data_IF_176106713780
#
_entry.id   IF_176106713780
#
_cell.length_a   1.000
_cell.length_b   1.000
_cell.length_c   1.000
_cell.angle_alpha   90.00
_cell.angle_beta   90.00
_cell.angle_gamma   90.00
#
_symmetry.space_group_name_H-M   'P 1'
#
loop_
_entity.id
_entity.type
_entity.pdbx_description
1 polymer ?
#
# COMPACT_ATOMS: atom_id res chain seq x y z
N UNK A 1 -26.35 4.12 6.79
CA UNK A 1 -25.12 4.11 5.85
C UNK A 1 -24.19 3.63 7.39
N UNK A 2 -23.00 2.23 7.40
CA UNK A 2 -22.62 2.33 8.13
C UNK A 2 -20.81 3.72 8.38
N UNK A 3 -20.95 3.45 9.78
CA UNK A 3 -20.09 4.25 9.98
C UNK A 3 -18.47 3.59 9.88
N UNK A 4 -17.58 4.08 9.28
CA UNK A 4 -15.98 3.83 9.00
C UNK A 4 -14.99 3.80 9.91
N UNK A 5 -14.23 3.58 10.38
CA UNK A 5 -13.20 4.43 11.11
C UNK A 5 -11.50 4.01 10.49
N UNK A 6 -10.75 5.31 10.53
CA UNK A 6 -9.19 4.76 10.21
C UNK A 6 -8.70 4.33 11.33
N UNK A 7 -8.01 3.49 11.52
CA UNK A 7 -7.54 3.21 12.58
C UNK A 7 -5.89 2.88 12.79
N UNK A 8 -5.28 3.11 11.65
CA UNK A 8 -4.21 3.55 11.51
C UNK A 8 -3.53 3.72 10.42
N UNK A 9 -2.27 5.02 10.94
CA UNK A 9 -1.84 5.26 9.31
C UNK A 9 -0.48 5.39 9.26
N UNK A 10 0.44 5.51 8.55
CA UNK A 10 2.01 5.35 8.46
C UNK A 10 2.17 6.34 6.60
N UNK A 11 3.50 6.74 6.58
CA UNK A 11 4.06 7.49 5.91
C UNK A 11 5.76 7.36 6.00
N UNK A 12 6.00 6.88 4.80
CA UNK A 12 7.59 6.95 4.60
C UNK A 12 8.82 8.58 4.69
N UNK A 13 9.20 8.40 4.53
CA UNK A 13 10.05 9.85 4.53
C UNK A 13 9.88 10.59 2.92
N UNK A 14 9.14 12.06 2.75
CA UNK A 14 9.44 12.50 1.49
C UNK A 14 11.25 12.90 1.28
N UNK A 15 11.77 12.84 0.15
CA UNK A 15 12.63 13.12 -0.40
C UNK A 15 13.22 12.08 -1.56
N UNK A 16 14.65 12.40 -1.67
CA UNK A 16 15.63 11.40 -2.46
C UNK A 16 16.08 10.27 -2.13
N UNK A 17 14.89 8.80 -2.19
CA UNK A 17 15.63 7.89 -1.44
C UNK A 17 16.41 7.02 -2.53
N UNK A 18 17.18 7.04 -2.60
CA UNK A 18 18.23 6.57 -3.53
C UNK A 18 18.22 5.18 -3.63
N UNK A 19 18.45 4.88 -1.88
CA UNK A 19 19.37 4.02 -1.64
C UNK A 19 17.66 2.31 -0.94
N UNK A 20 16.29 3.10 -1.09
CA UNK A 20 15.26 2.55 -0.89
C UNK A 20 14.78 1.72 -1.87
N UNK A 21 14.49 0.86 -2.46
CA UNK A 21 13.72 -0.13 -3.77
C UNK A 21 12.11 0.62 -3.17
N UNK A 22 11.40 0.26 -4.26
CA UNK A 22 9.93 0.64 -4.36
C UNK A 22 9.30 -0.52 -3.48
N UNK A 23 9.78 -1.75 -3.36
CA UNK A 23 9.14 -3.16 -2.63
C UNK A 23 9.64 -2.56 -1.03
N UNK A 24 10.79 -1.92 -0.70
CA UNK A 24 11.03 -1.53 0.64
C UNK A 24 10.03 -0.61 1.29
N UNK A 25 10.33 0.60 0.20
CA UNK A 25 9.30 2.00 0.91
C UNK A 25 7.68 1.81 1.46
N UNK A 26 7.10 0.88 -0.23
CA UNK A 26 5.85 0.37 0.51
C UNK A 26 5.56 -0.35 0.99
N UNK A 27 6.47 -1.72 1.80
CA UNK A 27 6.46 -2.03 2.64
C UNK A 27 6.53 -1.70 3.90
N UNK A 28 6.99 -0.63 4.15
CA UNK A 28 7.48 0.32 4.98
C UNK A 28 6.31 1.14 5.72
N UNK A 29 5.97 1.65 4.02
CA UNK A 29 4.35 2.65 5.03
C UNK A 29 3.44 1.62 5.56
N UNK A 30 3.19 -0.01 4.42
CA UNK A 30 2.06 -0.70 5.09
C UNK A 30 2.63 -1.53 6.60
N UNK A 31 3.60 -1.68 6.64
CA UNK A 31 3.56 -2.65 7.84
C UNK A 31 3.32 -1.86 9.35
N UNK A 32 3.87 -0.26 8.99
CA UNK A 32 4.08 0.64 9.55
C UNK A 32 2.92 1.25 10.35
N UNK A 33 1.71 1.28 9.43
CA UNK A 33 0.28 1.73 9.59
C UNK A 33 -0.26 0.21 10.48
N UNK A 34 -0.42 -1.06 9.62
CA UNK A 34 -0.48 -2.58 10.55
C UNK A 34 -0.23 -2.12 12.59
N UNK A 35 0.87 -1.85 12.33
CA UNK A 35 1.56 -1.35 13.79
C UNK A 35 0.41 -0.55 14.45
N UNK A 36 0.69 0.43 14.04
CA UNK A 36 0.11 1.78 14.53
C UNK A 36 -1.68 1.37 14.42
N UNK A 37 -2.31 1.33 13.86
CA UNK A 37 -3.55 0.15 14.39
C UNK A 37 -3.80 -0.87 14.89
N UNK A 38 -2.51 -1.21 15.48
CA UNK A 38 -2.23 -2.56 16.83
C UNK A 38 -3.10 -3.80 15.88
N UNK A 39 -3.03 -4.09 15.07
CA UNK A 39 -3.30 -5.47 14.55
C UNK A 39 -2.39 -6.17 14.02
N UNK A 40 -2.77 -7.25 13.50
CA UNK A 40 -1.92 -8.13 12.96
C UNK A 40 -2.25 -8.61 11.02
N UNK A 41 -1.26 -9.02 10.26
CA UNK A 41 -1.79 -8.46 9.14
C UNK A 41 -2.66 -9.60 8.54
N UNK A 42 -2.65 -11.08 9.26
CA UNK A 42 -3.78 -11.89 8.84
C UNK A 42 -5.15 -11.37 9.33
N UNK A 43 -5.34 -10.42 9.84
CA UNK A 43 -7.07 -9.62 9.95
C UNK A 43 -7.56 -8.54 9.29
N UNK A 44 -6.48 -8.14 8.21
CA UNK A 44 -6.79 -8.06 7.15
C UNK A 44 -7.67 -8.43 6.03
N UNK A 45 -8.55 -7.85 5.45
CA UNK A 45 -9.43 -8.87 4.74
C UNK A 45 -9.25 -8.63 3.05
N UNK A 46 -8.80 -7.32 2.68
CA UNK A 46 -8.45 -6.62 1.67
C UNK A 46 -7.33 -5.56 1.71
N UNK A 47 -6.77 -5.14 -0.03
CA UNK A 47 -5.75 -4.27 0.09
C UNK A 47 -5.85 -3.30 -0.98
N UNK A 48 -6.18 -2.40 -1.47
CA UNK A 48 -6.00 -1.33 -1.88
C UNK A 48 -4.94 -0.67 -2.02
N UNK A 49 -4.15 -0.71 -3.10
CA UNK A 49 -2.76 0.66 -3.95
C UNK A 49 -3.14 1.32 -4.71
N UNK A 50 -2.55 2.68 -4.34
CA UNK A 50 -3.51 3.89 -5.22
C UNK A 50 -1.61 4.06 -5.77
N UNK A 51 -1.97 4.46 -7.23
CA UNK A 51 -0.86 4.59 -7.91
C UNK A 51 -1.04 4.48 -9.78
N UNK A 52 -0.57 5.61 -9.80
CA UNK A 52 -0.41 6.31 -11.32
C UNK A 52 0.51 5.80 -12.12
N UNK A 53 1.66 5.73 -11.74
CA UNK A 53 2.87 5.49 -12.95
C UNK A 53 3.51 4.05 -12.60
N UNK A 54 3.38 3.59 -11.90
CA UNK A 54 4.07 2.15 -11.16
C UNK A 54 5.12 1.74 -13.11
N UNK A 55 3.72 1.02 -13.59
CA UNK A 55 4.82 0.67 -15.01
C UNK A 55 5.64 1.14 -15.34
N UNK A 56 5.40 2.67 -15.46
CA UNK A 56 6.74 3.75 -16.39
C UNK A 56 7.71 3.45 -15.15
N UNK A 57 7.38 3.98 -14.18
CA UNK A 57 8.60 3.99 -12.88
C UNK A 57 9.27 2.81 -12.42
N UNK A 58 8.52 1.79 -12.23
CA UNK A 58 9.02 0.32 -11.67
C UNK A 58 9.21 -0.63 -12.58
N UNK A 59 8.75 -0.24 -13.57
CA UNK A 59 8.57 -1.61 -14.65
C UNK A 59 7.47 -2.62 -14.25
N UNK A 60 6.61 -2.33 -13.60
CA UNK A 60 5.43 -3.16 -13.07
C UNK A 60 4.28 -2.79 -12.78
N UNK A 61 3.03 -3.19 -13.32
CA UNK A 61 1.55 -2.57 -13.31
C UNK A 61 0.93 -3.24 -12.50
N UNK A 62 1.38 -4.67 -11.54
CA UNK A 62 0.97 -5.22 -10.96
C UNK A 62 1.10 -4.82 -9.49
N UNK A 63 1.50 -4.05 -9.01
CA UNK A 63 2.08 -3.25 -7.71
C UNK A 63 0.90 -4.03 -6.70
N UNK A 64 -0.08 -4.12 -6.67
CA UNK A 64 -1.21 -4.32 -5.51
C UNK A 64 -0.35 -6.34 -5.30
N UNK A 65 -0.23 -7.33 -6.27
CA UNK A 65 -0.22 -8.24 -5.77
C UNK A 65 1.45 -8.32 -4.99
N UNK A 66 2.15 -7.72 -5.84
CA UNK A 66 3.84 -8.04 -5.28
C UNK A 66 3.77 -7.25 -3.89
N UNK A 67 3.32 -6.31 -3.61
CA UNK A 67 3.07 -5.61 -1.94
C UNK A 67 2.54 -7.01 -1.28
N UNK A 68 1.12 -7.47 -1.95
CA UNK A 68 0.83 -8.29 -0.46
C UNK A 68 2.06 -9.43 -0.75
N UNK A 69 2.59 -10.04 -1.46
CA UNK A 69 3.61 -10.69 -1.68
C UNK A 69 4.72 -10.62 -0.71
N UNK A 70 5.13 -9.45 -0.97
CA UNK A 70 6.36 -8.86 -0.17
C UNK A 70 6.64 -8.91 0.82
N UNK A 71 5.45 -8.30 1.51
CA UNK A 71 5.04 -8.04 2.57
C UNK A 71 4.64 -8.93 3.68
N UNK A 72 4.00 -10.42 3.02
CA UNK A 72 4.02 -11.52 3.44
C UNK A 72 2.06 -11.63 4.11
N UNK A 73 1.59 -11.02 3.03
CA UNK A 73 0.06 -10.86 3.29
C UNK A 73 -0.42 -11.67 2.72
N UNK A 74 -0.28 -12.57 2.14
CA UNK A 74 -0.81 -13.62 0.84
C UNK A 74 -1.54 -14.41 1.93
N UNK A 75 -2.78 -15.03 1.47
CA UNK A 75 -3.64 -14.60 0.18
C UNK A 75 -4.68 -13.60 0.67
N UNK A 76 -4.56 -12.48 0.13
CA UNK A 76 -5.47 -11.27 0.49
C UNK A 76 -5.96 -10.82 -0.84
N UNK A 77 -6.79 -10.48 -0.92
CA UNK A 77 -8.06 -9.96 -2.11
C UNK A 77 -6.63 -8.57 -2.57
N UNK A 78 -6.31 -8.21 -3.40
CA UNK A 78 -5.75 -6.82 -3.92
C UNK A 78 -5.96 -5.92 -4.97
N UNK A 79 -6.11 -4.94 -4.82
CA UNK A 79 -6.27 -4.19 -6.61
C UNK A 79 -5.65 -2.96 -6.34
N UNK A 80 -4.73 -2.73 -7.84
CA UNK A 80 -4.53 -1.07 -8.20
C UNK A 80 -5.51 -0.65 -8.50
N UNK A 81 -5.62 0.66 -7.80
CA UNK A 81 -6.52 1.35 -8.13
C UNK A 81 -5.30 3.23 -8.72
N UNK A 82 -6.48 3.62 -10.09
CA UNK A 82 -5.44 4.67 -10.61
C UNK A 82 -6.73 5.55 -10.82
N UNK A 83 -6.05 6.78 -10.65
CA UNK A 83 -7.31 7.92 -11.01
C UNK A 83 -6.35 9.23 -11.25
N UNK A 84 -4.99 8.77 -11.63
CA UNK A 84 -3.66 9.93 -11.61
C UNK A 84 -3.52 10.42 -10.43
N UNK A 85 -3.65 11.73 -10.08
CA UNK A 85 -3.08 12.34 -8.91
C UNK A 85 -4.41 12.28 -7.74
N UNK A 86 -5.51 11.51 -8.19
CA UNK A 86 -6.29 11.03 -6.96
C UNK A 86 -6.50 9.78 -6.59
N UNK A 87 -5.19 8.98 -7.17
CA UNK A 87 -5.11 7.39 -6.89
C UNK A 87 -5.07 7.22 -5.76
N UNK A 88 -4.71 7.89 -4.81
CA UNK A 88 -4.78 7.46 -3.44
C UNK A 88 -5.83 8.05 -2.68
N UNK A 89 -6.85 8.45 -2.74
CA UNK A 89 -8.20 8.94 -2.25
C UNK A 89 -8.88 7.95 -2.82
N UNK A 90 -8.63 7.53 -3.85
CA UNK A 90 -9.88 6.60 -4.69
C UNK A 90 -9.68 5.32 -3.98
N UNK A 91 -8.68 5.08 -3.65
CA UNK A 91 -8.20 3.77 -2.83
C UNK A 91 -8.78 3.37 -1.57
N UNK A 92 -8.63 4.28 -0.49
CA UNK A 92 -9.54 5.13 0.27
C UNK A 92 -11.27 4.44 0.38
#
# INVERSE_FOLDING_TARGET
>A
MKDVAIIGVSQTKFGELWDVSFRDMITEAGMNAIRDANIEGDELDAMYVGNMSAGLFVEQEHIASLIADHAGLTPIPCARIEAACASGGLAL
#
